data_IF_770609479358
#
_entry.id   IF_770609479358
#
_cell.length_a   1.000
_cell.length_b   1.000
_cell.length_c   1.000
_cell.angle_alpha   90.00
_cell.angle_beta   90.00
_cell.angle_gamma   90.00
#
_symmetry.space_group_name_H-M   'P 1'
#
loop_
_entity.id
_entity.type
_entity.pdbx_description
1 polymer ?
#
# COMPACT_ATOMS: atom_id res chain seq x y z
N UNK A 1 -75.01 -62.90 -38.62
CA UNK A 1 -74.81 -63.58 -37.19
C UNK A 1 -73.55 -63.34 -37.53
N UNK A 2 -73.05 -62.55 -36.31
CA UNK A 2 -73.19 -62.17 -35.28
C UNK A 2 -71.86 -63.26 -34.54
N UNK A 3 -70.47 -62.78 -34.03
CA UNK A 3 -69.98 -63.06 -33.10
C UNK A 3 -68.52 -61.97 -32.72
N UNK A 4 -68.34 -60.97 -32.28
CA UNK A 4 -68.00 -60.99 -30.79
C UNK A 4 -66.96 -62.10 -30.25
N UNK A 5 -65.67 -61.40 -30.42
CA UNK A 5 -65.02 -61.97 -29.31
C UNK A 5 -63.50 -60.66 -29.03
N UNK A 6 -63.77 -59.43 -28.98
CA UNK A 6 -62.55 -58.62 -28.17
C UNK A 6 -63.18 -59.18 -26.33
N UNK A 7 -61.99 -60.06 -26.14
CA UNK A 7 -61.42 -59.43 -24.80
C UNK A 7 -59.99 -59.98 -24.52
N UNK A 8 -58.68 -59.08 -24.27
CA UNK A 8 -58.10 -59.96 -23.44
C UNK A 8 -57.03 -60.18 -23.79
N UNK A 9 -55.76 -59.48 -23.99
CA UNK A 9 -54.13 -60.36 -23.51
C UNK A 9 -53.94 -58.58 -22.93
N UNK A 10 -53.95 -59.00 -21.93
CA UNK A 10 -52.96 -58.45 -20.38
C UNK A 10 -51.23 -58.33 -21.01
N UNK A 11 -50.95 -56.93 -20.58
CA UNK A 11 -49.68 -56.79 -21.41
C UNK A 11 -48.76 -57.62 -20.31
N UNK A 12 -47.95 -58.13 -20.57
CA UNK A 12 -46.68 -59.23 -19.96
C UNK A 12 -45.67 -58.12 -19.84
N UNK A 13 -45.83 -57.59 -18.69
CA UNK A 13 -44.56 -56.42 -18.45
C UNK A 13 -43.40 -57.12 -17.36
N UNK A 14 -41.99 -58.04 -17.95
CA UNK A 14 -41.43 -58.91 -17.27
C UNK A 14 -40.74 -57.72 -16.89
N UNK A 15 -40.07 -58.16 -14.97
CA UNK A 15 -38.87 -57.36 -14.57
C UNK A 15 -37.98 -56.71 -15.23
N UNK A 16 -37.66 -57.75 -16.52
CA UNK A 16 -36.30 -57.27 -17.32
C UNK A 16 -36.62 -55.89 -17.84
N UNK A 17 -37.76 -55.21 -18.98
CA UNK A 17 -38.03 -53.95 -18.78
C UNK A 17 -38.00 -52.63 -17.79
N UNK A 18 -38.14 -53.28 -16.49
CA UNK A 18 -38.71 -52.25 -15.46
C UNK A 18 -36.93 -51.68 -15.80
N UNK A 19 -36.37 -52.92 -15.32
CA UNK A 19 -34.61 -52.49 -15.40
C UNK A 19 -34.17 -52.01 -16.30
N UNK A 20 -34.58 -52.19 -17.07
CA UNK A 20 -34.07 -51.64 -18.88
C UNK A 20 -34.24 -49.92 -18.51
N UNK A 21 -35.25 -49.80 -18.48
CA UNK A 21 -36.43 -48.58 -18.01
C UNK A 21 -35.85 -47.40 -17.03
N UNK A 22 -35.19 -48.20 -15.97
CA UNK A 22 -34.42 -47.70 -15.08
C UNK A 22 -33.09 -47.48 -15.14
N UNK A 23 -32.45 -48.13 -15.93
CA UNK A 23 -31.01 -47.98 -16.68
C UNK A 23 -31.12 -46.82 -17.38
N UNK A 24 -32.31 -46.54 -18.38
CA UNK A 24 -32.60 -45.79 -19.44
C UNK A 24 -32.51 -44.39 -18.38
N UNK A 25 -33.47 -44.17 -17.41
CA UNK A 25 -33.75 -43.02 -16.74
C UNK A 25 -32.53 -42.87 -15.72
N UNK A 26 -31.54 -43.46 -15.53
CA UNK A 26 -30.28 -43.38 -15.04
C UNK A 26 -29.28 -42.71 -15.63
N UNK A 27 -29.51 -43.17 -16.89
CA UNK A 27 -28.21 -43.10 -17.75
C UNK A 27 -28.72 -41.57 -18.67
N UNK A 28 -29.77 -40.96 -18.39
CA UNK A 28 -30.38 -39.95 -18.83
C UNK A 28 -30.04 -38.44 -18.08
N UNK A 29 -30.11 -39.37 -16.53
CA UNK A 29 -29.94 -38.28 -15.42
C UNK A 29 -28.31 -38.29 -15.46
N UNK A 30 -27.63 -38.94 -15.75
CA UNK A 30 -25.92 -38.95 -15.75
C UNK A 30 -25.41 -37.96 -17.21
N UNK A 31 -26.56 -38.08 -17.62
CA UNK A 31 -26.18 -37.08 -18.94
C UNK A 31 -26.69 -35.72 -18.85
N UNK A 32 -27.56 -35.51 -18.36
CA UNK A 32 -28.26 -34.35 -18.13
C UNK A 32 -26.65 -33.56 -17.02
N UNK A 33 -26.62 -34.12 -15.57
CA UNK A 33 -25.43 -33.76 -14.68
C UNK A 33 -24.67 -33.58 -15.49
N UNK A 34 -23.70 -34.25 -16.92
CA UNK A 34 -22.43 -34.17 -17.54
C UNK A 34 -23.15 -32.53 -18.20
N UNK A 35 -23.52 -32.57 -18.42
CA UNK A 35 -24.43 -31.66 -19.16
C UNK A 35 -23.60 -30.25 -18.49
N UNK A 36 -24.67 -30.47 -17.40
CA UNK A 36 -24.60 -29.10 -16.52
C UNK A 36 -23.32 -28.84 -15.99
N UNK A 37 -22.43 -29.72 -15.54
CA UNK A 37 -21.21 -29.96 -15.49
C UNK A 37 -20.37 -29.02 -16.33
N UNK A 38 -20.97 -29.30 -17.57
CA UNK A 38 -19.64 -28.82 -18.76
C UNK A 38 -20.02 -27.73 -18.86
N UNK A 39 -21.12 -27.25 -18.69
CA UNK A 39 -21.57 -26.04 -19.37
C UNK A 39 -21.11 -25.07 -17.90
N UNK A 40 -21.03 -25.40 -16.63
CA UNK A 40 -20.98 -24.82 -15.51
C UNK A 40 -19.15 -24.69 -15.50
N UNK A 41 -18.24 -25.34 -15.81
CA UNK A 41 -17.17 -25.36 -15.97
C UNK A 41 -16.22 -24.59 -17.32
N UNK A 42 -17.21 -24.44 -17.89
CA UNK A 42 -16.85 -23.36 -19.08
C UNK A 42 -17.46 -21.99 -18.55
N UNK A 43 -18.10 -21.59 -17.78
CA UNK A 43 -18.59 -20.67 -17.07
C UNK A 43 -17.85 -20.14 -16.33
N UNK A 44 -17.24 -20.99 -15.31
CA UNK A 44 -15.86 -20.77 -14.45
C UNK A 44 -14.68 -20.25 -15.09
N UNK A 45 -13.93 -21.08 -16.29
CA UNK A 45 -13.22 -21.17 -16.78
C UNK A 45 -13.04 -19.38 -17.62
N UNK A 46 -14.47 -19.15 -18.38
CA UNK A 46 -14.68 -17.60 -18.56
C UNK A 46 -14.54 -16.53 -17.56
N UNK A 47 -15.02 -16.87 -16.43
CA UNK A 47 -14.46 -15.91 -15.18
C UNK A 47 -13.08 -16.09 -14.73
N UNK A 48 -12.74 -16.83 -14.63
CA UNK A 48 -10.94 -16.91 -14.33
C UNK A 48 -10.73 -16.81 -15.60
N UNK A 49 -10.52 -16.28 -16.60
CA UNK A 49 -10.02 -15.45 -17.70
C UNK A 49 -10.50 -13.84 -17.20
N UNK A 50 -11.58 -13.70 -17.13
CA UNK A 50 -11.60 -12.03 -16.91
C UNK A 50 -11.14 -11.57 -15.65
N UNK A 51 -10.91 -12.69 -14.23
CA UNK A 51 -10.48 -11.97 -13.52
C UNK A 51 -8.61 -11.81 -13.30
N UNK A 52 -8.13 -12.75 -14.14
CA UNK A 52 -6.83 -12.72 -14.79
C UNK A 52 -6.46 -11.34 -15.20
N UNK A 53 -7.15 -11.28 -16.30
CA UNK A 53 -7.13 -9.96 -16.98
C UNK A 53 -7.36 -8.46 -15.99
N UNK A 54 -8.27 -8.76 -15.15
CA UNK A 54 -8.29 -7.19 -14.35
C UNK A 54 -7.41 -7.48 -13.45
N UNK A 55 -6.75 -8.70 -12.99
CA UNK A 55 -5.72 -8.97 -11.99
C UNK A 55 -4.10 -7.90 -12.79
N UNK A 56 -4.22 -8.59 -13.77
CA UNK A 56 -2.86 -7.93 -14.74
C UNK A 56 -3.39 -6.14 -15.07
N UNK A 57 -4.32 -5.94 -15.04
CA UNK A 57 -4.61 -4.62 -15.67
C UNK A 57 -4.13 -4.28 -14.09
N UNK A 58 -4.77 -4.55 -12.81
CA UNK A 58 -4.45 -3.92 -11.66
C UNK A 58 -2.89 -3.76 -11.56
N UNK A 59 -2.37 -4.55 -11.25
CA UNK A 59 -0.65 -4.61 -11.31
C UNK A 59 -0.02 -4.36 -12.43
N UNK A 60 -0.82 -3.98 -13.31
CA UNK A 60 -0.14 -2.48 -14.61
C UNK A 60 0.21 -1.54 -13.75
N UNK A 61 -1.14 -1.17 -12.96
CA UNK A 61 -1.80 0.78 -12.40
C UNK A 61 -0.85 0.57 -11.32
N UNK A 62 -0.76 -0.49 -10.75
CA UNK A 62 0.09 -0.86 -9.30
C UNK A 62 1.61 0.11 -9.86
N UNK A 63 2.18 -1.02 -10.94
CA UNK A 63 3.66 -0.55 -11.40
C UNK A 63 3.70 1.24 -11.78
N UNK A 64 2.90 1.76 -12.07
CA UNK A 64 2.79 2.75 -12.76
C UNK A 64 2.84 4.19 -12.04
N UNK A 65 1.47 3.82 -10.63
CA UNK A 65 2.14 4.54 -9.43
C UNK A 65 3.16 4.58 -8.84
N UNK A 66 3.73 3.38 -8.68
CA UNK A 66 4.86 2.62 -7.89
C UNK A 66 6.18 4.00 -8.53
N UNK A 67 6.15 3.96 -10.56
CA UNK A 67 7.04 4.84 -11.19
C UNK A 67 6.53 6.09 -10.65
N UNK A 68 5.40 6.52 -10.87
CA UNK A 68 5.24 8.14 -9.78
C UNK A 68 5.96 8.38 -9.06
N UNK A 69 5.13 7.85 -7.85
CA UNK A 69 5.56 7.78 -6.42
C UNK A 69 7.47 7.62 -6.52
N UNK A 70 8.55 6.82 -7.31
CA UNK A 70 9.79 6.96 -7.41
C UNK A 70 9.97 8.27 -8.06
N UNK A 71 9.44 9.10 -9.05
CA UNK A 71 9.55 10.33 -9.46
C UNK A 71 9.10 11.14 -8.78
N UNK A 72 8.20 11.16 -7.86
CA UNK A 72 7.90 12.45 -6.67
C UNK A 72 8.89 12.00 -5.31
N UNK A 73 9.89 10.59 -5.28
CA UNK A 73 10.80 10.60 -4.41
C UNK A 73 12.27 10.75 -5.20
N UNK A 74 12.28 11.32 -6.09
CA UNK A 74 13.49 11.34 -6.98
C UNK A 74 14.68 12.76 -6.22
N UNK A 75 15.42 12.66 -5.69
CA UNK A 75 16.69 14.37 -5.84
C UNK A 75 16.01 15.07 -6.98
N UNK A 76 15.92 16.51 -7.00
CA UNK A 76 16.71 16.84 -5.90
C UNK A 76 15.62 17.49 -5.34
N UNK A 77 15.85 18.28 -4.01
CA UNK A 77 14.41 18.45 -3.02
C UNK A 77 15.17 19.93 -2.69
N UNK A 78 13.49 20.48 -1.90
CA UNK A 78 13.79 21.84 -1.72
C UNK A 78 14.03 21.43 0.22
N UNK A 79 15.06 22.12 0.84
CA UNK A 79 14.99 22.10 1.92
C UNK A 79 14.05 23.81 2.32
N UNK A 80 13.53 23.46 3.63
CA UNK A 80 12.78 24.57 4.51
C UNK A 80 12.75 23.81 6.25
N UNK A 81 12.27 25.36 6.63
CA UNK A 81 12.04 24.97 7.57
C UNK A 81 10.58 25.24 8.49
N UNK A 82 9.75 24.38 9.49
CA UNK A 82 8.34 24.40 9.72
C UNK A 82 8.24 25.53 10.54
N UNK A 83 7.12 26.31 10.07
CA UNK A 83 7.21 27.68 11.05
C UNK A 83 6.07 27.36 12.34
N UNK A 84 4.78 26.64 11.21
CA UNK A 84 3.39 26.17 12.09
C UNK A 84 2.84 25.30 11.51
N UNK A 85 2.18 24.56 12.13
CA UNK A 85 0.86 23.09 12.08
C UNK A 85 -0.24 23.77 12.10
N UNK A 86 -0.99 23.38 10.77
CA UNK A 86 -2.61 23.94 10.86
C UNK A 86 -3.36 22.69 10.23
N UNK A 87 -3.76 22.02 11.18
CA UNK A 87 -4.58 20.46 11.07
C UNK A 87 -3.44 19.16 9.97
N UNK A 88 -3.95 19.51 8.86
CA UNK A 88 -3.49 18.40 7.81
C UNK A 88 -2.10 19.39 6.90
N UNK A 89 -2.12 20.45 7.00
CA UNK A 89 -1.39 21.52 6.11
C UNK A 89 -0.29 21.80 7.40
N UNK A 90 0.83 22.54 6.94
CA UNK A 90 2.27 22.91 7.52
C UNK A 90 2.54 24.42 6.93
N UNK A 91 2.87 25.31 7.29
CA UNK A 91 3.51 26.44 6.99
C UNK A 91 5.21 26.64 7.22
N UNK A 92 5.38 26.23 6.14
CA UNK A 92 6.94 26.02 5.78
C UNK A 92 7.63 27.04 5.28
N UNK A 93 8.66 27.73 5.76
CA UNK A 93 9.78 28.76 5.52
C UNK A 93 10.55 27.81 4.22
N UNK A 94 10.74 27.96 3.50
CA UNK A 94 12.40 27.36 1.78
C UNK A 94 12.89 28.42 2.80
N UNK A 95 14.45 27.83 2.13
CA UNK A 95 15.48 28.12 2.29
C UNK A 95 15.86 29.42 1.40
N UNK A 96 15.22 29.59 0.59
CA UNK A 96 15.00 30.65 -0.39
C UNK A 96 14.32 32.18 0.24
N UNK A 97 13.73 31.72 1.57
CA UNK A 97 12.84 32.64 2.71
C UNK A 97 11.54 32.80 2.55
N UNK A 98 11.15 32.32 1.15
CA UNK A 98 9.69 32.60 1.16
C UNK A 98 8.49 31.40 2.02
N UNK A 99 7.70 31.85 2.45
CA UNK A 99 6.54 31.03 3.42
C UNK A 99 5.49 30.56 2.47
N UNK A 100 5.38 29.16 2.21
CA UNK A 100 4.27 28.48 1.82
C UNK A 100 3.23 27.70 2.70
N UNK A 101 1.82 28.25 2.38
CA UNK A 101 1.39 26.57 3.14
C UNK A 101 1.21 25.22 2.54
N UNK A 102 1.64 24.09 2.94
CA UNK A 102 1.57 22.42 2.27
C UNK A 102 1.16 22.18 3.14
N UNK A 103 0.85 20.55 2.05
CA UNK A 103 0.21 19.51 2.88
C UNK A 103 1.11 18.71 3.09
N UNK A 104 0.85 17.97 4.06
CA UNK A 104 1.72 17.37 4.91
C UNK A 104 1.75 15.59 4.33
N UNK A 105 2.10 14.93 4.42
CA UNK A 105 2.14 13.60 3.83
C UNK A 105 1.38 12.45 5.04
N UNK A 106 0.25 12.03 4.69
CA UNK A 106 -0.12 11.11 5.84
C UNK A 106 0.61 10.29 6.95
N UNK A 107 1.85 9.55 5.61
CA UNK A 107 2.72 8.97 6.46
C UNK A 107 3.72 9.15 6.92
N UNK A 108 4.19 10.55 7.21
CA UNK A 108 4.87 11.25 8.09
C UNK A 108 4.11 11.44 9.80
N UNK A 109 4.89 10.87 10.72
CA UNK A 109 4.63 11.26 12.13
C UNK A 109 3.92 12.62 12.30
N UNK A 110 2.93 12.82 13.03
CA UNK A 110 2.39 14.61 13.44
C UNK A 110 3.43 14.71 14.57
N UNK A 111 3.88 13.80 15.13
CA UNK A 111 5.26 14.25 16.40
C UNK A 111 6.53 15.04 15.66
N UNK A 112 6.94 14.95 14.27
CA UNK A 112 7.84 14.70 14.25
C UNK A 112 7.73 16.06 13.45
N UNK A 113 6.93 16.84 12.89
CA UNK A 113 6.61 17.82 12.35
C UNK A 113 6.48 18.70 13.33
N UNK A 114 7.86 19.14 14.23
CA UNK A 114 7.70 20.50 15.03
C UNK A 114 7.90 21.63 14.65
N UNK A 115 7.41 23.00 15.20
CA UNK A 115 8.17 24.44 14.75
C UNK A 115 9.24 23.89 14.86
N UNK A 116 10.22 24.53 13.80
CA UNK A 116 11.49 24.79 13.69
C UNK A 116 12.39 23.19 13.21
N UNK A 117 11.42 21.90 12.88
CA UNK A 117 11.60 20.96 12.18
C UNK A 117 12.31 21.89 10.81
N UNK A 118 13.35 20.87 9.98
CA UNK A 118 13.97 20.85 9.05
C UNK A 118 13.04 19.80 7.95
N UNK A 119 12.20 20.12 6.91
CA UNK A 119 11.92 19.11 6.00
C UNK A 119 12.39 19.48 4.47
N UNK A 120 12.57 18.60 3.83
CA UNK A 120 12.67 18.44 2.51
C UNK A 120 11.62 17.90 1.90
N UNK A 121 10.89 19.02 1.24
CA UNK A 121 9.74 19.33 0.53
C UNK A 121 10.23 18.65 -1.00
N UNK A 122 9.11 18.43 -1.99
CA UNK A 122 8.84 18.68 -3.39
C UNK A 122 9.30 19.40 -3.99
N UNK A 123 10.14 19.61 -5.13
CA UNK A 123 10.32 20.54 -6.12
C UNK A 123 9.06 21.20 -6.95
N UNK A 124 7.97 20.46 -7.14
CA UNK A 124 7.13 21.05 -8.47
C UNK A 124 5.78 21.61 -7.14
N UNK A 125 5.53 19.96 -6.44
CA UNK A 125 4.17 20.46 -5.37
C UNK A 125 4.91 20.78 -4.22
N UNK A 126 5.98 21.54 -3.52
CA UNK A 126 6.22 21.39 -2.24
C UNK A 126 5.44 20.85 -1.10
N UNK A 127 5.08 19.62 -1.51
CA UNK A 127 4.73 18.77 0.03
C UNK A 127 5.61 18.85 0.17
N UNK A 128 6.00 18.31 1.85
CA UNK A 128 6.81 17.75 2.74
C UNK A 128 6.58 15.76 2.50
N UNK A 129 8.09 15.49 2.01
CA UNK A 129 8.39 13.95 1.73
C UNK A 129 8.51 13.67 2.95
N UNK A 130 9.67 13.90 3.87
CA UNK A 130 10.52 13.68 4.76
C UNK A 130 10.79 14.71 5.44
N UNK A 131 11.18 14.67 6.96
CA UNK A 131 11.68 15.24 7.94
C UNK A 131 13.19 15.34 8.05
N UNK A 132 14.17 15.74 7.96
CA UNK A 132 15.50 15.80 8.37
C UNK A 132 15.72 16.35 9.66
N UNK A 133 17.09 14.98 9.99
CA UNK A 133 17.80 15.80 11.33
C UNK A 133 18.08 17.05 11.59
N UNK A 134 18.07 17.53 12.18
CA UNK A 134 18.76 18.88 12.48
C UNK A 134 20.39 18.58 12.07
N UNK A 135 20.77 19.46 11.18
CA UNK A 135 22.11 19.57 10.72
C UNK A 135 22.84 20.10 11.76
N UNK A 136 23.84 19.27 11.72
CA UNK A 136 25.23 19.44 12.60
C UNK A 136 25.72 20.65 12.00
N UNK A 137 25.78 21.80 12.91
CA UNK A 137 26.35 23.15 12.37
C UNK A 137 27.93 22.88 12.53
N UNK A 138 29.23 22.71 11.88
CA UNK A 138 30.44 23.04 12.49
C UNK A 138 30.94 23.53 13.09
N UNK A 139 30.58 24.81 13.65
CA UNK A 139 30.73 25.70 14.75
C UNK A 139 30.25 24.88 16.14
N UNK A 140 29.27 24.65 15.78
CA UNK A 140 28.85 23.90 17.19
C UNK A 140 29.86 22.71 17.32
N UNK A 141 29.58 21.58 16.46
CA UNK A 141 30.45 20.33 16.36
C UNK A 141 31.94 21.16 17.05
N UNK A 142 32.63 22.08 16.65
CA UNK A 142 33.65 21.85 16.38
C UNK A 142 34.02 22.52 18.28
N UNK A 143 32.84 22.78 18.50
CA UNK A 143 32.74 23.46 20.23
C UNK A 143 32.92 22.69 21.25
N UNK A 144 32.32 21.14 20.78
CA UNK A 144 32.13 20.25 21.60
C UNK A 144 33.41 19.59 21.92
N UNK A 145 32.99 20.20 23.42
CA UNK A 145 34.65 19.78 24.71
C UNK A 145 34.82 18.02 23.98
N UNK A 146 35.37 17.67 23.52
CA UNK A 146 36.29 16.40 23.41
C UNK A 146 36.66 15.84 24.26
N UNK A 147 37.60 16.23 24.80
CA UNK A 147 38.26 15.86 26.45
C UNK A 147 38.11 17.30 27.25
N UNK A 148 38.54 16.98 28.46
CA UNK A 148 39.24 17.80 29.25
C UNK A 148 40.23 18.16 29.28
N UNK A 149 40.99 19.61 29.05
CA UNK A 149 42.64 19.69 29.16
C UNK A 149 43.05 18.95 30.38
N UNK A 150 44.11 19.21 30.38
CA UNK A 150 45.03 18.85 31.57
C UNK A 150 45.00 19.92 32.71
N UNK A 151 45.50 21.32 31.51
CA UNK A 151 46.23 22.51 32.56
C UNK A 151 44.99 22.95 33.34
N UNK A 152 45.84 22.88 34.85
CA UNK A 152 45.37 23.71 35.78
C UNK A 152 45.82 25.02 36.02
N UNK A 153 44.60 25.85 36.69
CA UNK A 153 44.82 27.49 37.13
C UNK A 153 45.80 27.57 37.71
N UNK A 154 46.24 26.39 38.57
CA UNK A 154 48.64 27.05 38.98
C UNK A 154 48.90 27.11 37.82
N UNK A 155 48.71 26.48 36.68
CA UNK A 155 49.81 26.80 35.11
C UNK A 155 49.51 28.15 34.51
N UNK A 156 48.58 28.64 34.86
CA UNK A 156 48.20 29.87 34.15
C UNK A 156 48.12 31.44 35.65
N UNK A 157 49.83 31.61 34.72
CA UNK A 157 50.68 33.07 35.48
C UNK A 157 49.98 34.69 35.40
N UNK A 158 50.22 35.17 36.53
CA UNK A 158 49.40 36.39 36.21
C UNK A 158 47.95 37.03 36.26
N UNK A 159 47.35 35.63 36.22
CA UNK A 159 45.87 36.52 36.13
C UNK A 159 45.22 36.04 37.78
N UNK A 160 45.75 36.11 38.34
CA UNK A 160 44.91 35.95 39.74
C UNK A 160 44.07 36.50 40.41
N UNK A 161 44.11 37.74 39.80
CA UNK A 161 42.81 38.93 39.64
C UNK A 161 41.11 38.25 39.41
N UNK A 162 41.98 38.00 37.63
CA UNK A 162 40.50 37.26 37.03
C UNK A 162 40.14 35.94 37.81
N UNK A 163 40.75 35.36 37.99
CA UNK A 163 40.78 34.20 38.75
C UNK A 163 40.13 33.92 39.76
N UNK A 164 39.97 34.82 40.77
CA UNK A 164 39.26 35.08 41.78
C UNK A 164 37.72 36.13 41.47
N UNK A 165 37.89 36.55 40.56
CA UNK A 165 36.12 36.45 40.14
C UNK A 165 35.59 36.14 39.25
N UNK A 166 35.66 34.93 38.83
CA UNK A 166 35.06 34.09 37.51
C UNK A 166 34.59 33.06 38.96
#
# INVERSE_FOLDING_TARGET
>A
VASEAEDATKGDHGPAHETRDSIGATLTSVQRELKELSESAQQLLTEKLFLENECAQLKKRVNRLDEELRNLRSPPYVIGFVQDRVGDNAVVRSSNGTVFLVTVNRRIDDASIAPGARVAMNQDTLSIIEVLDNAWDPLVSGAEVLDRPETSFSDLGGLDEQIGQL
#
